data_IF_749692097728
#
_entry.id   IF_749692097728
#
_cell.length_a   1.000
_cell.length_b   1.000
_cell.length_c   1.000
_cell.angle_alpha   90.00
_cell.angle_beta   90.00
_cell.angle_gamma   90.00
#
_symmetry.space_group_name_H-M   'P 1'
#
loop_
_entity.id
_entity.type
_entity.pdbx_description
1 polymer ?
#
# COMPACT_ATOMS: atom_id res chain seq x y z
N UNK A 1 -8.09 -11.09 10.67
CA UNK A 1 -8.12 -10.07 10.25
C UNK A 1 -8.07 -10.80 8.84
N UNK A 2 -8.83 -10.82 7.97
CA UNK A 2 -9.05 -11.07 6.69
C UNK A 2 -7.89 -9.90 5.27
N UNK A 3 -7.66 -10.28 4.72
CA UNK A 3 -7.09 -9.72 3.77
C UNK A 3 -7.54 -8.37 3.40
N UNK A 4 -9.48 -8.21 3.51
CA UNK A 4 -10.03 -7.30 3.26
C UNK A 4 -10.04 -5.98 4.34
N UNK A 5 -9.84 -6.71 5.43
CA UNK A 5 -9.66 -5.80 6.27
C UNK A 5 -8.47 -4.99 6.43
N UNK A 6 -7.66 -5.00 5.65
CA UNK A 6 -6.29 -4.59 5.47
C UNK A 6 -6.35 -3.39 4.12
N UNK A 7 -7.02 -4.02 3.12
CA UNK A 7 -7.48 -2.87 2.01
C UNK A 7 -8.42 -2.06 2.21
N UNK A 8 -9.29 -2.12 3.02
CA UNK A 8 -10.09 -1.04 3.43
C UNK A 8 -9.42 -0.02 5.01
N UNK A 9 -8.29 -0.30 5.23
CA UNK A 9 -7.59 0.61 6.16
C UNK A 9 -5.96 1.42 5.22
N UNK A 10 -6.00 0.64 4.15
CA UNK A 10 -5.11 1.25 3.00
C UNK A 10 -5.60 2.08 2.26
N UNK A 11 -7.08 1.57 1.51
CA UNK A 11 -7.65 2.28 1.01
C UNK A 11 -8.07 3.91 1.69
N UNK A 12 -8.20 3.91 3.38
CA UNK A 12 -8.00 5.55 4.13
C UNK A 12 -7.14 6.20 3.92
N UNK A 13 -5.85 5.32 3.85
CA UNK A 13 -4.87 6.09 4.13
C UNK A 13 -4.69 6.44 2.80
N UNK A 14 -4.66 5.68 2.03
CA UNK A 14 -4.24 6.06 0.74
C UNK A 14 -5.57 7.34 0.12
N UNK A 15 -6.74 7.62 0.74
CA UNK A 15 -7.34 8.90 0.06
C UNK A 15 -6.83 10.06 1.08
N UNK A 16 -6.66 9.73 2.51
CA UNK A 16 -5.87 10.85 3.31
C UNK A 16 -4.64 10.89 2.80
N UNK A 17 -4.12 10.51 2.41
CA UNK A 17 -2.28 10.54 1.40
C UNK A 17 -2.83 11.73 0.34
N UNK A 18 -3.54 11.21 -0.26
CA UNK A 18 -4.27 11.90 -1.47
C UNK A 18 -4.56 13.05 -0.98
N UNK A 19 -5.70 13.66 -0.38
CA UNK A 19 -5.68 14.78 -0.15
C UNK A 19 -4.48 15.85 0.60
N UNK A 20 -3.78 15.01 1.26
CA UNK A 20 -2.78 16.16 1.99
C UNK A 20 -1.83 16.59 0.89
N UNK A 21 -1.47 15.43 0.22
CA UNK A 21 -0.51 15.60 -1.18
C UNK A 21 -1.10 15.30 -2.23
N UNK A 22 -1.73 16.09 -2.79
CA UNK A 22 -1.90 15.91 -4.00
C UNK A 22 -1.25 16.38 -5.36
N UNK A 23 0.00 16.55 -4.59
CA UNK A 23 1.04 17.19 -5.91
C UNK A 23 2.09 15.53 -5.76
N UNK A 24 2.15 14.27 -4.65
CA UNK A 24 2.69 13.10 -5.27
C UNK A 24 2.01 12.53 -5.90
N UNK A 25 2.94 11.50 -6.67
CA UNK A 25 2.63 10.91 -7.42
C UNK A 25 2.07 9.35 -6.75
N UNK A 26 2.14 8.39 -7.61
CA UNK A 26 1.75 7.00 -7.10
C UNK A 26 2.41 6.46 -6.32
N UNK A 27 3.82 6.51 -6.39
CA UNK A 27 4.92 6.07 -5.95
C UNK A 27 5.44 6.81 -4.93
N UNK A 28 5.30 8.13 -4.79
CA UNK A 28 5.59 8.93 -3.40
C UNK A 28 4.55 8.89 -2.74
N UNK A 29 3.48 8.57 -3.10
CA UNK A 29 1.99 7.94 -2.20
C UNK A 29 2.28 6.74 -1.28
N UNK A 30 2.45 5.97 -2.20
CA UNK A 30 2.85 4.82 -1.58
C UNK A 30 4.59 4.59 -0.33
N UNK A 31 4.96 5.77 -0.91
CA UNK A 31 6.17 5.47 0.28
C UNK A 31 6.48 6.36 1.45
N UNK A 32 4.70 7.28 1.18
CA UNK A 32 4.56 7.99 2.19
C UNK A 32 3.65 7.06 3.80
N UNK A 33 2.59 6.35 2.30
CA UNK A 33 1.79 5.42 3.45
C UNK A 33 2.83 4.72 4.53
N UNK A 34 3.52 3.60 3.65
CA UNK A 34 4.39 2.74 4.55
C UNK A 34 5.40 3.71 5.58
N UNK A 35 5.62 4.92 5.15
CA UNK A 35 6.54 5.24 6.31
C UNK A 35 5.95 5.35 6.93
N UNK A 36 4.41 5.55 7.30
CA UNK A 36 3.19 5.47 8.32
C UNK A 36 2.82 4.27 9.27
N UNK A 37 3.05 2.92 8.09
CA UNK A 37 3.12 2.44 9.09
C UNK A 37 3.67 1.77 10.07
N UNK A 38 2.64 1.11 11.20
CA UNK A 38 3.87 0.17 12.39
C UNK A 38 4.61 -0.89 11.74
N UNK A 39 5.59 -1.68 12.31
CA UNK A 39 6.46 -2.80 12.13
C UNK A 39 5.94 -3.75 12.04
N UNK A 40 4.73 -3.88 12.66
CA UNK A 40 3.52 -5.01 12.53
C UNK A 40 2.50 -4.85 11.69
N UNK A 41 2.56 -3.86 11.07
CA UNK A 41 1.08 -3.70 9.94
C UNK A 41 2.98 -3.96 8.59
N UNK A 42 3.86 -3.59 8.62
CA UNK A 42 4.91 -3.73 7.33
C UNK A 42 5.02 -5.42 7.47
N UNK A 43 5.09 -6.00 8.69
CA UNK A 43 5.77 -7.48 8.50
C UNK A 43 3.95 -8.27 7.93
N UNK A 44 2.71 -8.14 8.04
CA UNK A 44 1.80 -8.43 7.67
C UNK A 44 1.99 -8.16 6.10
N UNK A 45 1.38 -6.94 6.03
CA UNK A 45 1.20 -6.81 4.42
C UNK A 45 2.50 -7.52 3.56
N UNK A 46 3.95 -7.64 4.03
CA UNK A 46 5.15 -8.35 3.51
C UNK A 46 4.77 -9.99 3.46
N UNK A 47 4.09 -10.38 4.35
CA UNK A 47 3.48 -11.84 4.44
C UNK A 47 2.26 -12.07 3.58
N UNK A 48 1.79 -10.63 2.92
CA UNK A 48 1.09 -11.01 2.17
C UNK A 48 1.82 -10.81 0.54
N UNK A 49 2.32 -10.17 0.91
CA UNK A 49 2.84 -9.76 -0.84
C UNK A 49 4.24 -10.85 -0.94
N UNK A 50 4.90 -11.45 0.18
CA UNK A 50 5.26 -12.75 0.21
C UNK A 50 5.09 -14.19 -0.59
N UNK A 51 3.67 -13.82 -0.64
CA UNK A 51 2.70 -14.81 -2.18
C UNK A 51 3.32 -14.46 -3.72
N UNK A 52 3.81 -13.30 -3.32
CA UNK A 52 4.08 -12.85 -5.09
C UNK A 52 5.21 -12.86 -5.34
N UNK A 53 6.05 -13.04 -4.17
CA UNK A 53 7.63 -12.48 -4.72
C UNK A 53 8.46 -13.83 -5.07
N UNK A 54 9.17 -13.56 -5.90
CA UNK A 54 9.65 -15.34 -6.32
C UNK A 54 11.37 -14.93 -5.69
N UNK A 55 11.67 -14.08 -5.09
CA UNK A 55 13.45 -14.03 -4.13
C UNK A 55 13.08 -13.34 -2.63
N UNK A 56 13.96 -14.04 -1.68
CA UNK A 56 13.78 -13.45 -0.55
C UNK A 56 14.59 -12.00 -0.54
N UNK A 57 13.23 -10.47 -0.43
CA UNK A 57 13.54 -9.51 -0.61
C UNK A 57 12.62 -9.32 0.80
N UNK A 58 13.54 -7.73 1.42
CA UNK A 58 13.69 -7.04 2.33
C UNK A 58 11.99 -6.77 2.82
N UNK A 59 11.54 -6.91 3.95
CA UNK A 59 9.98 -6.55 4.29
C UNK A 59 9.23 -5.23 4.24
N UNK A 60 10.57 -4.66 4.23
CA UNK A 60 10.48 -3.09 3.87
C UNK A 60 9.73 -2.84 2.08
N UNK A 61 10.69 -3.78 1.66
CA UNK A 61 10.58 -3.52 0.07
C UNK A 61 9.01 -4.48 -0.58
N UNK A 62 8.76 -5.61 0.46
CA UNK A 62 7.75 -6.23 -0.33
C UNK A 62 6.40 -5.58 0.60
N UNK A 63 6.35 -5.08 1.57
CA UNK A 63 5.41 -4.03 2.37
C UNK A 63 5.50 -2.90 1.15
N UNK A 64 6.08 -2.23 0.77
CA UNK A 64 6.56 -1.15 -0.33
C UNK A 64 5.64 -1.70 -1.89
N UNK A 65 6.21 -2.92 -2.38
CA UNK A 65 5.19 -3.07 -3.67
C UNK A 65 3.65 -3.62 -3.46
N UNK A 66 3.46 -4.27 -2.30
CA UNK A 66 2.16 -4.46 -2.24
C UNK A 66 1.05 -3.31 -2.09
N UNK A 67 1.57 -1.95 -1.49
CA UNK A 67 0.94 -0.67 -1.31
C UNK A 67 1.25 0.23 -2.41
N UNK A 68 2.35 0.00 -3.20
CA UNK A 68 2.73 0.24 -4.71
C UNK A 68 1.46 0.07 -5.70
N UNK A 69 1.22 -1.69 -6.00
CA UNK A 69 -0.06 -2.27 -6.48
C UNK A 69 -1.55 -2.28 -5.91
N UNK A 70 -1.78 -1.60 -5.02
CA UNK A 70 -2.35 -0.38 -4.12
C UNK A 70 -2.96 0.37 -4.67
N UNK A 71 -2.23 0.98 -4.49
CA UNK A 71 -1.93 2.48 -5.30
C UNK A 71 -2.33 2.75 -6.74
N UNK A 72 -1.64 1.46 -6.87
CA UNK A 72 -1.99 1.51 -9.19
C UNK A 72 -3.14 1.36 -9.47
N UNK A 73 -3.93 0.50 -8.63
CA UNK A 73 -5.51 -0.59 -8.49
C UNK A 73 -6.07 1.10 -8.30
N UNK A 74 -6.25 1.63 -7.44
CA UNK A 74 -7.20 2.88 -6.77
C UNK A 74 -7.08 4.00 -7.58
N UNK A 75 -6.00 4.10 -8.39
CA UNK A 75 -5.55 4.98 -9.42
C UNK A 75 -6.10 4.31 -11.04
N UNK A 76 -6.58 3.32 -11.41
CA UNK A 76 -6.59 2.81 -12.74
C UNK A 76 -7.78 2.18 -13.05
N UNK A 77 -9.17 1.90 -11.20
CA UNK A 77 -10.11 1.89 -11.03
C UNK A 77 -10.37 2.98 -11.90
N UNK A 78 -11.50 3.22 -12.70
CA UNK A 78 -11.98 4.42 -13.34
C UNK A 78 -13.65 4.59 -13.10
N UNK A 79 -14.26 3.70 -11.99
CA UNK A 79 -15.54 3.77 -11.84
C UNK A 79 -16.35 4.49 -10.61
N UNK A 80 -15.55 5.76 -10.06
CA UNK A 80 -16.05 7.10 -9.38
C UNK A 80 -16.38 8.08 -10.13
N UNK A 81 -16.56 8.05 -11.00
CA UNK A 81 -17.45 9.66 -11.54
C UNK A 81 -18.63 9.11 -11.72
#
# INVERSE_FOLDING_TARGET
MSPEDHDDELATQYVLARRLRPDLDGAELARLIVSRLSEDQLLRLAGDALAWAPYPTDRQDLALRYVQNFVLAMESDPNDK
#
